data_IF_184438997770
#
_entry.id   IF_184438997770
#
_cell.length_a   1.000
_cell.length_b   1.000
_cell.length_c   1.000
_cell.angle_alpha   90.00
_cell.angle_beta   90.00
_cell.angle_gamma   90.00
#
_symmetry.space_group_name_H-M   'P 1'
#
loop_
_entity.id
_entity.type
_entity.pdbx_description
1 polymer ?
#
# COMPACT_ATOMS: atom_id res chain seq x y z
N UNK A 1 -15.78 -13.08 -20.70
CA UNK A 1 -14.14 -12.92 -20.23
C UNK A 1 -13.83 -11.02 -19.73
N UNK A 2 -14.03 -10.57 -18.41
CA UNK A 2 -14.03 -9.80 -18.26
C UNK A 2 -12.45 -9.15 -18.40
N UNK A 3 -11.69 -8.28 -18.51
CA UNK A 3 -10.63 -7.71 -19.22
C UNK A 3 -10.58 -6.36 -18.25
N UNK A 4 -9.84 -7.02 -16.78
CA UNK A 4 -9.17 -5.98 -15.84
C UNK A 4 -7.52 -5.67 -15.93
N UNK A 5 -7.64 -4.65 -16.10
CA UNK A 5 -6.17 -3.59 -16.39
C UNK A 5 -6.10 -2.92 -14.80
N UNK A 6 -4.80 -3.07 -14.29
CA UNK A 6 -4.02 -2.55 -13.07
C UNK A 6 -2.97 -1.53 -13.38
N UNK A 7 -2.91 -0.32 -13.39
CA UNK A 7 -1.79 0.42 -13.80
C UNK A 7 -1.32 0.54 -12.11
N UNK A 8 0.34 -0.25 -12.02
CA UNK A 8 0.81 0.39 -11.37
C UNK A 8 2.06 1.16 -11.91
N UNK A 9 2.95 2.31 -10.87
CA UNK A 9 4.00 3.36 -10.69
C UNK A 9 4.80 2.67 -9.78
N UNK A 10 6.03 2.58 -9.79
CA UNK A 10 7.21 2.56 -8.88
C UNK A 10 8.25 3.26 -8.97
N UNK A 11 8.08 4.34 -9.59
CA UNK A 11 9.19 5.45 -9.99
C UNK A 11 9.06 6.85 -9.15
N UNK A 12 9.91 7.32 -8.60
CA UNK A 12 10.07 9.07 -8.42
C UNK A 12 9.30 9.65 -9.41
N UNK A 13 8.21 9.65 -9.49
CA UNK A 13 7.58 10.52 -10.70
C UNK A 13 7.73 11.91 -10.40
N UNK A 14 8.21 12.92 -11.69
CA UNK A 14 8.35 14.01 -11.66
C UNK A 14 6.59 14.92 -11.83
N UNK A 15 6.52 16.36 -11.42
CA UNK A 15 5.26 16.58 -12.24
C UNK A 15 4.83 16.36 -13.80
N UNK A 16 5.67 16.10 -14.60
CA UNK A 16 5.58 15.66 -15.86
C UNK A 16 4.77 14.43 -16.28
N UNK A 17 5.50 13.23 -14.98
CA UNK A 17 4.80 12.29 -14.96
C UNK A 17 3.48 12.19 -14.10
N UNK A 18 3.04 13.29 -13.44
CA UNK A 18 1.53 13.47 -12.16
C UNK A 18 0.33 13.31 -13.15
N UNK A 19 1.26 14.56 -14.39
CA UNK A 19 -0.13 14.55 -15.21
C UNK A 19 0.03 13.69 -16.53
N UNK A 20 1.23 13.26 -16.43
CA UNK A 20 0.79 11.94 -17.89
C UNK A 20 0.23 10.68 -17.80
N UNK A 21 0.01 10.95 -16.32
CA UNK A 21 -0.53 9.59 -15.57
C UNK A 21 -2.18 9.69 -15.99
N UNK A 22 -2.58 10.86 -15.45
CA UNK A 22 -3.76 11.40 -15.68
C UNK A 22 -4.49 11.53 -17.03
N UNK A 23 -3.13 11.59 -18.30
CA UNK A 23 -3.51 11.86 -19.52
C UNK A 23 -3.11 10.12 -20.14
N UNK A 24 -2.87 9.41 -19.38
CA UNK A 24 -3.10 8.57 -19.95
C UNK A 24 -4.57 7.52 -19.26
N UNK A 25 -4.59 7.62 -17.89
CA UNK A 25 -6.22 7.04 -17.41
C UNK A 25 -7.20 7.68 -18.49
N UNK A 26 -7.07 8.87 -18.90
CA UNK A 26 -8.54 9.76 -19.12
C UNK A 26 -8.46 8.69 -20.87
N UNK A 27 -7.56 8.77 -21.49
CA UNK A 27 -7.03 8.17 -23.01
C UNK A 27 -7.70 6.83 -22.94
N UNK A 28 -6.96 5.81 -21.82
CA UNK A 28 -7.37 4.09 -21.42
C UNK A 28 -9.12 4.44 -21.06
N UNK A 29 -9.77 4.95 -20.23
CA UNK A 29 -10.99 5.20 -20.26
C UNK A 29 -11.85 5.02 -21.32
N UNK A 30 -11.51 6.50 -22.27
CA UNK A 30 -12.11 6.47 -23.83
C UNK A 30 -12.16 5.47 -24.66
N UNK A 31 -10.81 4.53 -24.69
CA UNK A 31 -10.98 3.85 -25.66
C UNK A 31 -11.29 1.91 -24.66
N UNK A 32 -11.55 2.16 -23.49
CA UNK A 32 -11.84 0.73 -22.93
C UNK A 32 -13.54 1.07 -22.81
N UNK A 33 -14.31 1.90 -22.16
CA UNK A 33 -15.65 2.30 -23.25
C UNK A 33 -15.97 2.01 -23.88
N UNK A 34 -14.81 1.52 -25.31
CA UNK A 34 -16.08 1.40 -26.60
C UNK A 34 -16.11 -0.31 -26.31
N UNK A 35 -15.55 -1.11 -25.70
CA UNK A 35 -15.01 -2.27 -25.39
C UNK A 35 -15.80 -3.05 -24.36
N UNK A 36 -16.60 -2.12 -23.57
CA UNK A 36 -17.10 -2.73 -22.51
C UNK A 36 -16.02 -2.80 -21.24
N UNK A 37 -14.97 -2.43 -21.12
CA UNK A 37 -13.40 -2.85 -20.37
C UNK A 37 -13.63 -2.36 -18.95
N UNK A 38 -13.26 -2.71 -17.98
CA UNK A 38 -12.85 -2.15 -16.96
C UNK A 38 -11.20 -1.69 -16.29
N UNK A 39 -11.59 -0.68 -15.73
CA UNK A 39 -9.92 0.11 -15.34
C UNK A 39 -10.29 0.41 -14.27
N UNK A 40 -8.92 -0.05 -13.49
CA UNK A 40 -8.69 0.62 -12.14
C UNK A 40 -7.10 0.81 -12.04
N UNK A 41 -6.99 1.43 -10.86
CA UNK A 41 -5.48 1.30 -10.40
C UNK A 41 -4.62 0.95 -9.28
N UNK A 42 -3.84 0.94 -8.97
CA UNK A 42 -3.38 0.37 -7.64
C UNK A 42 -2.53 1.92 -7.42
N UNK A 43 -3.27 2.02 -5.87
CA UNK A 43 -2.40 3.72 -5.81
C UNK A 43 -1.63 4.21 -4.08
N UNK A 44 -0.70 4.88 -3.44
CA UNK A 44 -0.21 4.49 -2.81
C UNK A 44 -0.81 4.97 -1.25
N UNK A 45 -0.59 4.94 -0.40
CA UNK A 45 -1.09 4.72 0.85
C UNK A 45 -0.11 6.06 1.48
N UNK A 46 1.09 6.26 1.13
CA UNK A 46 1.99 6.95 1.91
C UNK A 46 1.06 8.47 1.50
N UNK A 47 0.43 9.48 2.21
CA UNK A 47 0.02 10.17 2.31
C UNK A 47 0.57 11.95 1.76
N UNK A 48 1.83 11.74 1.51
CA UNK A 48 2.70 12.74 0.93
C UNK A 48 3.04 12.54 -0.48
N UNK A 49 2.88 11.41 -1.40
CA UNK A 49 2.58 10.99 -2.41
C UNK A 49 1.56 11.36 -3.56
N UNK A 50 0.25 11.67 -2.44
CA UNK A 50 -1.16 11.75 -2.74
C UNK A 50 -1.18 12.98 -3.82
N UNK A 51 -0.09 13.91 -3.41
CA UNK A 51 -0.03 15.50 -3.78
C UNK A 51 1.23 15.39 -5.09
N UNK A 52 1.89 14.75 -4.94
CA UNK A 52 2.73 14.81 -6.08
C UNK A 52 2.76 13.83 -7.16
N UNK A 53 2.04 12.81 -6.83
CA UNK A 53 1.94 11.94 -7.56
C UNK A 53 0.11 11.59 -8.65
N UNK A 54 -0.72 12.24 -7.86
CA UNK A 54 -2.08 11.57 -8.25
C UNK A 54 -2.77 13.23 -8.52
N UNK A 55 -3.61 12.69 -9.38
CA UNK A 55 -5.06 14.16 -9.79
C UNK A 55 -5.93 13.29 -9.01
N UNK A 56 -6.71 13.33 -8.01
CA UNK A 56 -7.24 12.22 -7.35
C UNK A 56 -8.87 12.85 -8.02
N UNK A 57 -9.03 13.85 -8.42
CA UNK A 57 -10.58 13.74 -9.03
C UNK A 57 -10.89 13.43 -10.34
N UNK A 58 -9.61 13.51 -11.39
CA UNK A 58 -9.49 12.99 -12.13
C UNK A 58 -9.47 11.65 -12.19
N UNK A 59 -8.47 10.95 -11.46
CA UNK A 59 -8.35 9.44 -11.13
C UNK A 59 -9.98 9.16 -10.91
N UNK A 60 -10.84 9.50 -9.70
CA UNK A 60 -12.01 8.87 -9.34
C UNK A 60 -13.21 8.62 -10.45
N UNK A 61 -13.03 9.84 -11.63
CA UNK A 61 -13.87 10.16 -12.82
C UNK A 61 -13.76 9.37 -13.45
N UNK A 62 -12.50 9.02 -13.89
CA UNK A 62 -11.84 7.78 -14.79
C UNK A 62 -11.91 6.51 -14.72
N UNK A 63 -11.87 6.46 -13.32
CA UNK A 63 -12.03 4.48 -12.59
C UNK A 63 -12.71 4.27 -12.28
N UNK A 64 -13.07 2.91 -12.20
CA UNK A 64 -13.99 2.44 -11.84
C UNK A 64 -13.81 2.34 -9.65
N UNK A 65 -12.67 1.82 -9.64
CA UNK A 65 -11.94 2.08 -8.36
C UNK A 65 -10.64 2.04 -8.43
N UNK A 66 -10.08 2.85 -6.96
CA UNK A 66 -8.75 3.18 -6.66
C UNK A 66 -8.51 1.78 -5.88
N UNK A 67 -7.34 1.25 -5.94
CA UNK A 67 -6.88 -0.06 -4.99
C UNK A 67 -5.65 0.78 -4.25
N UNK A 68 -5.93 1.16 -3.08
CA UNK A 68 -5.40 1.77 -2.00
C UNK A 68 -4.15 0.17 -1.57
N UNK A 69 -3.04 0.68 -1.37
CA UNK A 69 -1.69 0.03 -1.27
C UNK A 69 -1.73 -0.03 0.32
N UNK A 70 -2.31 -0.16 0.94
CA UNK A 70 -2.33 0.21 2.67
C UNK A 70 -0.99 -1.20 3.15
N UNK A 71 -0.11 -1.37 2.56
CA UNK A 71 0.84 -2.15 3.30
C UNK A 71 1.70 -1.85 2.81
N UNK A 72 2.71 -2.56 3.61
CA UNK A 72 4.61 -2.60 3.14
C UNK A 72 4.65 -0.73 3.60
N UNK A 73 4.39 -0.64 5.15
CA UNK A 73 4.32 0.56 5.53
C UNK A 73 5.90 -0.05 6.51
N UNK A 74 5.97 -1.04 7.26
CA UNK A 74 7.07 -1.63 7.33
C UNK A 74 8.08 -2.95 6.78
N UNK A 75 9.24 -2.51 6.45
CA UNK A 75 9.35 -4.19 4.88
C UNK A 75 10.69 -4.70 6.04
N UNK A 76 11.39 -5.88 5.46
CA UNK A 76 11.98 -6.83 6.01
C UNK A 76 13.36 -6.37 6.15
N UNK A 77 13.75 -4.90 5.81
CA UNK A 77 15.04 -4.22 5.20
C UNK A 77 15.30 -3.31 6.72
N UNK A 78 13.70 -3.08 7.02
CA UNK A 78 14.02 -1.55 8.41
C UNK A 78 14.67 -2.13 9.68
N UNK A 79 14.97 -1.10 10.48
CA UNK A 79 16.33 -1.39 11.19
C UNK A 79 15.71 -1.84 12.34
N UNK A 80 14.32 -1.80 12.50
CA UNK A 80 13.18 -1.74 13.92
C UNK A 80 12.23 -3.09 13.16
N UNK A 81 12.22 -3.91 13.99
CA UNK A 81 10.68 -4.63 13.92
C UNK A 81 9.34 -3.60 13.81
N UNK A 82 9.10 -3.62 12.70
CA UNK A 82 7.47 -2.94 12.44
C UNK A 82 6.31 -3.62 11.76
N UNK A 83 5.19 -3.36 12.23
CA UNK A 83 4.03 -4.27 11.42
C UNK A 83 3.91 -3.62 9.59
N UNK A 84 3.70 -4.53 8.95
CA UNK A 84 3.69 -4.48 7.31
C UNK A 84 2.16 -3.42 6.94
N UNK A 85 1.27 -3.73 7.86
CA UNK A 85 0.14 -3.11 7.99
C UNK A 85 -0.36 -2.63 8.95
N UNK A 86 0.19 -1.81 9.33
CA UNK A 86 -0.58 -1.44 10.91
C UNK A 86 -2.10 -0.26 10.83
N UNK A 87 -2.71 -0.66 11.76
CA UNK A 87 -4.41 0.16 11.44
C UNK A 87 -4.52 1.45 11.84
N UNK A 88 -3.80 1.22 13.38
CA UNK A 88 -3.28 2.50 13.64
C UNK A 88 -1.81 2.94 13.95
N UNK A 89 -1.56 4.19 14.04
CA UNK A 89 -0.10 4.55 14.75
C UNK A 89 0.10 3.47 15.98
N UNK A 90 1.60 3.03 16.14
CA UNK A 90 1.72 2.27 16.91
C UNK A 90 3.61 3.37 17.69
N UNK A 91 2.98 3.26 19.34
CA UNK A 91 4.38 4.09 20.11
C UNK A 91 4.90 5.03 19.57
N UNK A 92 6.11 5.70 18.97
CA UNK A 92 6.81 6.60 17.94
C UNK A 92 6.91 6.92 16.74
N UNK A 93 6.34 5.56 16.03
CA UNK A 93 6.53 5.94 14.47
C UNK A 93 5.60 7.05 14.28
N UNK A 94 5.80 7.33 12.97
CA UNK A 94 5.30 8.44 11.92
C UNK A 94 3.81 8.25 11.84
N UNK A 95 2.66 8.75 12.23
CA UNK A 95 1.53 9.18 12.81
C UNK A 95 0.62 9.20 11.42
N UNK A 96 1.33 9.21 10.29
CA UNK A 96 0.94 9.27 8.96
C UNK A 96 0.41 7.66 8.07
N UNK A 97 1.85 6.81 8.68
CA UNK A 97 2.31 5.59 8.45
C UNK A 97 1.83 4.26 8.96
N UNK A 98 -0.21 4.46 9.16
CA UNK A 98 -0.74 3.52 9.12
C UNK A 98 -2.23 3.35 8.07
N UNK A 99 -2.76 2.38 8.14
CA UNK A 99 -4.08 2.38 7.38
C UNK A 99 -5.06 2.92 7.76
N UNK A 100 -5.39 3.83 8.60
CA UNK A 100 -6.11 4.68 8.69
C UNK A 100 -6.00 6.53 8.54
N UNK A 101 -4.78 6.64 8.82
CA UNK A 101 -4.19 7.34 8.05
C UNK A 101 -4.03 7.44 6.62
N UNK A 102 -4.13 6.37 5.75
CA UNK A 102 -3.89 6.77 4.39
C UNK A 102 -5.13 6.55 3.43
N UNK A 103 -6.14 6.31 4.47
CA UNK A 103 -7.76 5.99 3.91
C UNK A 103 -8.35 7.60 4.06
N UNK A 104 -8.00 8.09 5.43
CA UNK A 104 -8.46 9.32 5.69
C UNK A 104 -7.43 10.46 4.58
N UNK A 105 -6.79 10.27 4.20
CA UNK A 105 -5.59 11.11 3.53
C UNK A 105 -6.50 11.34 1.84
N UNK A 106 -6.53 9.95 1.61
CA UNK A 106 -7.67 9.93 0.47
C UNK A 106 -9.09 10.37 0.21
N UNK A 107 -9.64 10.24 1.70
CA UNK A 107 -10.77 10.91 1.53
C UNK A 107 -11.04 12.72 1.69
N UNK A 108 -9.85 13.04 2.26
CA UNK A 108 -9.28 14.53 2.00
C UNK A 108 -9.49 15.30 1.23
N UNK A 109 -8.88 14.36 -0.08
CA UNK A 109 -8.65 14.70 -1.36
C UNK A 109 -9.58 14.74 -2.28
N UNK A 110 -11.05 14.32 -2.02
CA UNK A 110 -12.37 14.42 -2.37
C UNK A 110 -12.79 12.80 -3.01
N UNK A 111 -11.70 12.05 -2.80
CA UNK A 111 -12.20 10.55 -3.35
C UNK A 111 -13.17 10.41 -2.92
N UNK A 112 -14.42 9.76 -3.26
CA UNK A 112 -15.44 9.23 -2.36
C UNK A 112 -15.31 7.71 -1.64
N UNK A 113 -16.16 7.25 -0.95
CA UNK A 113 -15.56 5.96 -0.43
C UNK A 113 -15.79 4.70 -0.97
N UNK A 114 -16.88 4.81 -1.55
CA UNK A 114 -17.44 3.61 -2.91
C UNK A 114 -16.03 3.62 -4.22
N UNK A 115 -15.26 4.72 -4.38
CA UNK A 115 -14.18 4.50 -5.22
C UNK A 115 -13.23 3.49 -4.62
N UNK A 116 -12.54 4.03 -3.17
CA UNK A 116 -11.64 3.44 -2.46
C UNK A 116 -11.54 2.52 -2.38
N UNK A 117 -10.72 0.78 -2.73
CA UNK A 117 -10.63 -0.48 -2.38
C UNK A 117 -9.42 -0.52 -1.52
N UNK A 118 -9.91 -0.84 -0.27
CA UNK A 118 -8.62 -1.30 0.80
C UNK A 118 -7.56 -2.40 0.64
N UNK A 119 -6.84 -2.55 -0.09
CA UNK A 119 -5.60 -3.37 -0.26
C UNK A 119 -5.47 -3.78 0.98
N UNK A 120 -5.52 -5.57 1.80
CA UNK A 120 -5.29 -6.25 3.16
C UNK A 120 -4.23 -7.29 2.58
N UNK A 121 -3.22 -7.42 2.97
CA UNK A 121 -1.87 -7.92 2.78
C UNK A 121 -1.91 -9.39 3.51
N UNK A 122 -1.81 -10.34 2.47
CA UNK A 122 -2.32 -11.79 2.92
C UNK A 122 -0.49 -12.47 3.16
N UNK A 123 0.14 -11.60 3.31
CA UNK A 123 1.71 -12.01 3.68
C UNK A 123 1.78 -10.87 4.73
N UNK A 124 3.10 -11.33 5.46
CA UNK A 124 3.88 -10.69 6.33
C UNK A 124 5.62 -10.34 5.97
N UNK A 125 5.94 -9.55 6.57
CA UNK A 125 7.65 -9.53 6.71
C UNK A 125 8.74 -10.16 7.94
N UNK A 126 9.25 -10.77 8.12
CA UNK A 126 10.19 -10.93 8.81
C UNK A 126 11.29 -10.56 9.12
N UNK A 127 11.90 -10.62 10.41
CA UNK A 127 12.80 -10.37 11.08
C UNK A 127 13.98 -10.93 11.44
N UNK A 128 15.17 -10.05 11.69
CA UNK A 128 16.53 -10.97 11.94
C UNK A 128 16.85 -10.16 13.57
N UNK A 129 15.76 -10.08 14.97
CA UNK A 129 16.41 -9.61 15.82
C UNK A 129 17.76 -9.00 16.26
N UNK A 130 18.30 -8.27 16.37
CA UNK A 130 19.48 -8.27 16.89
C UNK A 130 19.37 -8.27 18.88
N UNK A 131 18.65 -8.13 18.95
CA UNK A 131 19.06 -9.14 20.71
C UNK A 131 17.26 -10.15 20.37
N UNK A 132 17.90 -10.98 20.59
CA UNK A 132 16.55 -12.26 20.91
C UNK A 132 15.46 -11.89 22.22
N UNK A 133 15.86 -11.35 22.90
CA UNK A 133 15.64 -10.63 24.54
C UNK A 133 14.11 -9.65 23.96
N UNK A 134 14.49 -9.27 22.99
CA UNK A 134 13.52 -7.46 22.56
C UNK A 134 12.74 -8.35 21.26
N UNK A 135 11.37 -8.89 21.42
CA UNK A 135 10.62 -9.59 20.53
C UNK A 135 9.26 -8.79 20.07
N UNK A 136 9.25 -7.52 20.41
CA UNK A 136 8.40 -6.53 20.55
C UNK A 136 8.08 -5.24 19.18
N UNK A 137 7.41 -4.63 19.20
CA UNK A 137 7.74 -3.95 17.60
C UNK A 137 8.72 -2.65 18.16
N UNK A 138 9.17 -2.32 17.50
CA UNK A 138 10.17 -1.44 17.36
C UNK A 138 11.70 -1.99 18.19
N UNK A 139 11.29 -3.44 18.51
CA UNK A 139 13.02 -3.88 18.79
C UNK A 139 13.93 -3.89 17.55
N UNK A 140 14.87 -3.39 17.98
CA UNK A 140 15.62 -3.52 16.61
C UNK A 140 16.14 -4.84 15.99
N UNK A 141 16.63 -4.69 14.50
CA UNK A 141 16.78 -5.59 13.75
C UNK A 141 17.88 -5.28 12.96
N UNK A 142 18.46 -6.69 12.91
CA UNK A 142 19.58 -6.71 11.99
C UNK A 142 19.35 -7.16 10.69
N UNK A 143 17.93 -6.75 9.70
CA UNK A 143 17.61 -6.85 8.52
C UNK A 143 16.40 -8.48 8.34
N UNK A 144 16.13 -8.78 7.33
CA UNK A 144 15.46 -9.16 7.06
C UNK A 144 15.24 -10.88 7.85
N UNK A 145 14.42 -11.13 8.20
CA UNK A 145 14.41 -12.30 8.65
C UNK A 145 14.62 -13.31 7.85
N UNK A 146 14.25 -14.65 8.48
CA UNK A 146 14.07 -16.14 7.53
C UNK A 146 13.96 -15.93 5.47
N UNK A 147 14.01 -16.91 4.96
CA UNK A 147 14.50 -16.16 3.77
C UNK A 147 14.40 -15.22 3.04
N UNK A 148 14.58 -14.37 3.84
CA UNK A 148 14.68 -12.82 3.55
C UNK A 148 13.84 -12.15 2.47
N UNK A 149 12.37 -12.46 2.65
CA UNK A 149 11.27 -12.10 1.52
C UNK A 149 10.18 -11.80 2.60
N UNK A 150 9.15 -11.48 1.72
CA UNK A 150 7.72 -11.49 2.57
C UNK A 150 7.33 -13.31 2.51
N UNK A 151 6.50 -13.55 3.99
CA UNK A 151 6.20 -14.71 4.26
C UNK A 151 4.84 -14.47 4.11
N UNK A 152 3.73 -15.39 3.11
CA UNK A 152 2.40 -15.60 2.95
C UNK A 152 1.53 -16.55 3.79
N UNK A 153 0.22 -15.88 4.11
CA UNK A 153 -0.34 -16.26 5.44
C UNK A 153 -0.18 -18.13 5.92
N UNK A 154 -0.13 -18.80 4.49
CA UNK A 154 -0.02 -19.78 4.60
C UNK A 154 0.89 -20.32 5.21
N UNK A 155 2.18 -19.95 5.30
CA UNK A 155 3.73 -19.85 5.80
C UNK A 155 3.84 -19.86 7.04
N UNK A 156 3.08 -18.30 7.40
CA UNK A 156 3.05 -18.03 9.05
C UNK A 156 2.15 -18.98 9.60
N UNK A 157 1.10 -19.59 9.33
CA UNK A 157 0.45 -20.32 10.24
C UNK A 157 0.89 -22.02 9.95
N UNK A 158 1.90 -21.91 9.12
CA UNK A 158 2.16 -23.40 9.23
C UNK A 158 3.77 -24.04 9.88
N UNK A 159 4.36 -22.64 10.53
CA UNK A 159 5.57 -22.54 11.30
C UNK A 159 5.75 -21.99 12.48
N UNK A 160 6.43 -22.26 13.30
CA UNK A 160 6.46 -21.47 14.81
C UNK A 160 7.18 -19.64 14.79
N UNK A 161 6.46 -19.15 13.83
CA UNK A 161 6.93 -17.81 13.94
C UNK A 161 6.41 -17.21 14.94
N UNK A 162 6.76 -15.85 15.80
CA UNK A 162 5.97 -14.82 16.44
C UNK A 162 5.55 -14.01 15.58
N UNK A 163 3.82 -14.23 15.39
CA UNK A 163 3.05 -12.85 15.08
C UNK A 163 2.67 -11.96 15.53
N UNK A 164 3.43 -10.84 15.40
CA UNK A 164 3.05 -9.79 16.16
C UNK A 164 1.98 -8.96 15.70
N UNK A 165 0.86 -8.51 15.88
CA UNK A 165 -0.38 -7.89 15.23
C UNK A 165 -0.87 -7.07 15.77
N UNK A 166 -1.97 -5.59 15.70
CA UNK A 166 -2.71 -4.74 16.35
C UNK A 166 -3.88 -5.72 15.93
N UNK A 167 -5.05 -6.10 17.04
CA UNK A 167 -5.81 -6.28 17.27
C UNK A 167 -7.28 -4.69 17.71
#
# INVERSE_FOLDING_TARGET
VHHFYSLQGVCKPGDSDKKGFSKLVVKLRTEFNKHGFYLSAAVSAVISKIDTYYEPTILQNNLHWLGLMAYDFHVAGDKTVGLTAPFFQYGNEDPTFNVKAAVEGWLAKGVSPDKLVLGVPMYGVSYTLADKTKNTIGSPANGPGFQKRALFYNEVRTRNYIVISQL
#
